data_IF_923320968947
#
_entry.id   IF_923320968947
#
_cell.length_a   1.000
_cell.length_b   1.000
_cell.length_c   1.000
_cell.angle_alpha   90.00
_cell.angle_beta   90.00
_cell.angle_gamma   90.00
#
_symmetry.space_group_name_H-M   'P 1'
#
loop_
_entity.id
_entity.type
_entity.pdbx_description
1 polymer ?
#
# COMPACT_ATOMS: atom_id res chain seq x y z
N UNK A 1 0.94 -16.49 -8.14
CA UNK A 1 0.60 -15.12 -8.18
C UNK A 1 1.30 -14.61 -9.00
N UNK A 2 2.26 -14.51 -8.69
CA UNK A 2 3.63 -13.84 -9.38
C UNK A 2 3.76 -13.99 -10.82
N UNK A 3 4.08 -15.58 -10.66
CA UNK A 3 3.87 -16.15 -12.27
C UNK A 3 2.78 -16.33 -12.84
N UNK A 4 1.35 -16.47 -12.18
CA UNK A 4 0.52 -16.19 -12.60
C UNK A 4 0.01 -15.19 -13.55
N UNK A 5 0.98 -14.03 -12.68
CA UNK A 5 0.69 -12.72 -13.54
C UNK A 5 1.67 -13.09 -14.98
N UNK A 6 3.13 -13.28 -14.95
CA UNK A 6 3.85 -13.14 -15.82
C UNK A 6 3.44 -14.18 -16.60
N UNK A 7 2.80 -15.15 -16.68
CA UNK A 7 1.97 -16.20 -17.79
C UNK A 7 0.94 -15.33 -18.27
N UNK A 8 0.50 -14.62 -17.32
CA UNK A 8 -0.97 -14.06 -18.34
C UNK A 8 -0.73 -12.63 -19.13
N UNK A 9 0.17 -12.24 -18.79
CA UNK A 9 0.78 -11.02 -20.00
C UNK A 9 1.64 -11.47 -20.61
N UNK A 10 2.33 -12.81 -21.12
CA UNK A 10 3.18 -13.31 -21.91
C UNK A 10 1.48 -14.01 -22.70
N UNK A 11 0.63 -14.28 -22.38
CA UNK A 11 -0.50 -15.00 -23.08
C UNK A 11 -1.50 -13.23 -23.31
N UNK A 12 -0.53 -12.18 -23.42
CA UNK A 12 -1.62 -11.06 -23.71
C UNK A 12 -2.51 -10.36 -22.97
N UNK A 13 -2.54 -10.90 -21.71
CA UNK A 13 -3.60 -10.32 -20.67
C UNK A 13 -3.70 -9.28 -20.07
N UNK A 14 -4.00 -8.41 -19.74
CA UNK A 14 -3.87 -7.08 -19.23
C UNK A 14 -4.90 -5.99 -18.77
N UNK A 15 -5.50 -6.01 -18.16
CA UNK A 15 -5.07 -6.48 -16.85
C UNK A 15 -5.29 -8.00 -16.39
N UNK A 16 -4.12 -8.72 -16.06
CA UNK A 16 -4.24 -10.05 -15.47
C UNK A 16 -5.44 -10.46 -14.60
N UNK A 17 -6.31 -11.40 -14.93
CA UNK A 17 -7.31 -11.54 -13.96
C UNK A 17 -7.67 -13.04 -14.14
N UNK A 18 -7.34 -14.04 -14.67
CA UNK A 18 -6.96 -15.17 -14.96
C UNK A 18 -5.56 -15.81 -15.03
N UNK A 19 -5.56 -16.66 -13.97
CA UNK A 19 -4.32 -17.45 -13.69
C UNK A 19 -4.46 -19.06 -14.47
N UNK A 20 -4.48 -18.96 -15.49
CA UNK A 20 -4.51 -20.70 -16.23
C UNK A 20 -4.04 -21.80 -15.43
N UNK A 21 -2.69 -21.66 -15.09
CA UNK A 21 -1.99 -22.49 -15.05
C UNK A 21 -2.22 -22.95 -12.93
N UNK A 22 -2.80 -22.64 -12.59
CA UNK A 22 -3.41 -22.39 -10.85
C UNK A 22 -4.38 -23.79 -10.98
N UNK A 23 -4.44 -23.82 -9.66
CA UNK A 23 -5.59 -25.38 -9.24
C UNK A 23 -5.52 -26.32 -10.25
N UNK A 24 -4.37 -27.24 -10.52
CA UNK A 24 -3.95 -28.02 -11.52
C UNK A 24 -4.52 -27.41 -12.45
N UNK A 25 -4.36 -26.79 -13.52
CA UNK A 25 -4.89 -26.46 -14.21
C UNK A 25 -5.95 -26.20 -14.74
N UNK A 26 -6.96 -26.00 -13.96
CA UNK A 26 -8.65 -25.46 -13.83
C UNK A 26 -8.64 -23.68 -13.93
N UNK A 27 -7.42 -23.27 -14.02
CA UNK A 27 -7.17 -22.00 -13.76
C UNK A 27 -7.91 -21.15 -12.45
N UNK A 28 -7.63 -19.89 -12.40
CA UNK A 28 -8.10 -19.19 -10.95
C UNK A 28 -8.46 -18.12 -11.37
N UNK A 29 -9.61 -17.29 -11.01
CA UNK A 29 -10.20 -15.67 -11.43
C UNK A 29 -9.58 -15.17 -10.08
N UNK A 30 -8.57 -13.79 -10.40
CA UNK A 30 -8.33 -13.11 -9.27
C UNK A 30 -8.93 -11.59 -8.87
N UNK A 31 -10.21 -11.83 -8.92
CA UNK A 31 -11.49 -10.52 -8.68
C UNK A 31 -11.61 -10.15 -7.49
N UNK A 32 -11.03 -10.88 -6.36
CA UNK A 32 -10.85 -10.41 -4.54
C UNK A 32 -9.09 -9.73 -3.91
N UNK A 33 -8.46 -10.08 -4.60
CA UNK A 33 -6.76 -9.34 -4.10
C UNK A 33 -6.22 -8.55 -5.08
N UNK A 34 -5.66 -7.63 -4.38
CA UNK A 34 -5.20 -6.53 -5.31
C UNK A 34 -4.01 -6.98 -5.66
N UNK A 35 -3.67 -7.41 -7.00
CA UNK A 35 -2.28 -7.50 -8.19
C UNK A 35 -1.15 -6.47 -8.33
N UNK A 36 -1.64 -5.33 -8.38
CA UNK A 36 -0.96 -4.03 -8.94
C UNK A 36 0.65 -4.08 -8.30
N UNK A 37 1.08 -4.23 -7.32
CA UNK A 37 2.34 -4.17 -6.66
C UNK A 37 2.98 -5.77 -7.55
N UNK A 38 2.44 -6.49 -7.66
CA UNK A 38 2.80 -8.00 -8.30
C UNK A 38 3.09 -7.91 -9.39
N UNK A 39 3.30 -6.89 -10.47
CA UNK A 39 3.29 -7.03 -11.56
C UNK A 39 5.01 -6.60 -11.40
N UNK A 40 5.73 -5.65 -10.18
CA UNK A 40 6.85 -5.64 -10.46
C UNK A 40 8.08 -6.58 -10.49
N UNK A 41 8.02 -8.07 -9.71
CA UNK A 41 8.43 -9.24 -9.86
C UNK A 41 7.75 -9.99 -10.79
N UNK A 42 6.39 -10.19 -11.51
CA UNK A 42 6.26 -10.41 -12.60
C UNK A 42 7.00 -9.69 -13.73
N UNK A 43 7.53 -9.03 -14.26
CA UNK A 43 8.07 -8.38 -15.24
C UNK A 43 9.57 -8.84 -15.11
N UNK A 44 10.31 -8.95 -13.70
CA UNK A 44 11.63 -9.43 -13.45
C UNK A 44 11.59 -11.03 -14.53
N UNK A 45 10.29 -11.96 -14.17
CA UNK A 45 9.75 -13.32 -14.40
C UNK A 45 9.87 -12.93 -16.39
N UNK A 46 9.35 -12.21 -16.54
CA UNK A 46 9.09 -11.76 -18.42
C UNK A 46 10.70 -11.67 -18.73
N UNK A 47 11.49 -10.70 -18.23
CA UNK A 47 12.89 -10.57 -18.51
C UNK A 47 13.76 -12.30 -17.93
N UNK A 48 13.48 -13.20 -18.05
CA UNK A 48 14.06 -14.34 -17.77
C UNK A 48 14.71 -14.55 -16.35
N UNK A 49 14.70 -13.59 -15.56
CA UNK A 49 14.93 -13.90 -14.13
C UNK A 49 14.33 -15.17 -13.41
N UNK A 50 14.89 -16.09 -12.84
CA UNK A 50 13.97 -17.10 -12.04
C UNK A 50 13.68 -16.29 -11.00
N UNK A 51 12.23 -17.50 -10.72
CA UNK A 51 11.08 -16.97 -9.51
C UNK A 51 11.91 -16.54 -8.07
N UNK A 52 12.88 -17.34 -7.80
CA UNK A 52 13.46 -17.09 -6.27
C UNK A 52 14.15 -15.64 -6.14
N UNK A 53 14.60 -15.12 -7.16
CA UNK A 53 15.51 -13.98 -7.68
C UNK A 53 14.59 -12.93 -7.49
N UNK A 54 13.24 -12.70 -8.33
CA UNK A 54 12.81 -11.80 -8.87
C UNK A 54 11.88 -11.77 -7.47
N UNK A 55 11.64 -12.73 -6.25
CA UNK A 55 11.16 -12.48 -5.42
C UNK A 55 12.12 -11.78 -4.34
N UNK A 56 12.99 -12.14 -3.92
CA UNK A 56 14.01 -11.53 -3.79
C UNK A 56 14.34 -10.60 -3.63
N UNK A 57 14.55 -9.75 -4.90
CA UNK A 57 14.36 -8.50 -5.21
C UNK A 57 13.54 -7.41 -4.72
N UNK A 58 12.30 -8.30 -4.78
CA UNK A 58 11.00 -7.59 -5.14
C UNK A 58 10.78 -7.28 -3.34
N UNK A 59 11.50 -8.18 -2.24
CA UNK A 59 11.56 -8.37 -1.17
C UNK A 59 12.26 -7.41 -0.30
N UNK A 60 13.73 -7.08 -1.27
CA UNK A 60 14.50 -5.77 -0.94
C UNK A 60 13.96 -4.43 -1.76
N UNK A 61 13.16 -4.44 -2.39
CA UNK A 61 12.25 -3.01 -2.58
C UNK A 61 11.63 -2.94 -1.61
N UNK A 62 10.56 -3.99 -1.55
CA UNK A 62 9.75 -2.92 -0.18
C UNK A 62 10.20 -3.03 1.21
N UNK A 63 11.40 -3.23 1.32
CA UNK A 63 12.33 -2.99 2.50
C UNK A 63 12.64 -1.13 2.27
N UNK A 64 12.94 -0.74 0.87
CA UNK A 64 14.18 0.16 0.66
C UNK A 64 12.32 1.02 0.30
N UNK A 65 11.41 0.73 -0.16
CA UNK A 65 9.97 1.93 -0.17
C UNK A 65 9.36 1.78 1.62
N UNK A 66 9.50 0.80 2.31
CA UNK A 66 9.01 0.57 3.64
C UNK A 66 9.67 2.06 4.23
N UNK A 67 11.16 2.16 3.68
CA UNK A 67 12.18 2.87 5.01
C UNK A 67 11.64 4.27 4.32
N UNK A 68 11.90 4.65 2.62
CA UNK A 68 11.50 5.20 2.48
C UNK A 68 9.97 6.34 2.98
N UNK A 69 8.93 5.59 2.90
CA UNK A 69 7.49 5.96 3.00
C UNK A 69 7.79 6.30 4.38
N UNK A 70 8.55 5.75 5.48
CA UNK A 70 8.12 5.92 6.73
C UNK A 70 8.95 7.25 7.59
N UNK A 71 10.41 7.31 6.73
CA UNK A 71 11.26 8.43 6.81
C UNK A 71 10.70 9.71 6.06
N UNK A 72 9.84 9.62 4.89
CA UNK A 72 8.86 10.69 4.83
C UNK A 72 7.60 11.50 5.40
N UNK A 73 7.29 10.17 5.71
CA UNK A 73 6.40 10.46 6.92
C UNK A 73 6.36 10.80 8.35
N UNK A 74 7.89 10.53 8.94
CA UNK A 74 8.49 11.00 10.29
C UNK A 74 8.61 12.95 9.85
N UNK A 75 9.02 12.73 9.12
CA UNK A 75 9.33 14.49 8.21
C UNK A 75 7.73 15.43 8.38
N UNK A 76 7.26 14.78 8.15
CA UNK A 76 5.78 15.59 8.82
C UNK A 76 5.33 15.82 10.26
N UNK A 77 5.81 15.24 10.98
CA UNK A 77 5.61 15.93 12.99
C UNK A 77 7.06 16.50 13.10
N UNK A 78 8.03 16.28 12.74
CA UNK A 78 9.32 16.54 13.57
C UNK A 78 10.28 17.24 12.12
N UNK A 79 11.20 18.04 12.85
CA UNK A 79 12.49 18.44 11.90
C UNK A 79 13.55 18.09 12.46
N UNK A 80 13.83 17.19 13.93
CA UNK A 80 14.80 16.03 14.27
C UNK A 80 15.06 15.01 13.28
N UNK A 81 16.19 15.24 12.45
CA UNK A 81 16.85 13.72 11.73
C UNK A 81 16.91 12.91 12.62
N UNK A 82 17.69 12.89 13.88
CA UNK A 82 17.69 12.00 14.35
C UNK A 82 16.38 11.12 14.69
N UNK A 83 15.73 11.80 14.91
CA UNK A 83 14.07 11.43 15.27
C UNK A 83 13.53 10.31 14.34
N UNK A 84 13.82 11.48 12.99
CA UNK A 84 13.51 10.60 11.58
C UNK A 84 14.31 9.47 11.83
N UNK A 85 15.56 9.06 11.32
CA UNK A 85 16.21 8.31 11.03
C UNK A 85 16.13 7.15 12.50
N UNK A 86 16.26 7.36 13.76
CA UNK A 86 15.53 6.02 15.01
C UNK A 86 14.35 5.89 14.49
N UNK A 87 13.45 6.63 14.55
CA UNK A 87 11.47 6.53 14.05
C UNK A 87 11.88 5.18 12.76
N UNK A 88 12.61 5.28 11.65
CA UNK A 88 12.57 4.59 10.09
C UNK A 88 13.06 3.17 10.88
N UNK A 89 13.96 3.12 11.65
CA UNK A 89 15.14 2.02 11.80
C UNK A 89 14.09 1.05 12.44
N UNK A 90 13.62 1.82 13.68
CA UNK A 90 12.22 1.14 14.53
C UNK A 90 11.42 0.35 13.42
N UNK A 91 10.84 1.24 12.69
CA UNK A 91 9.87 1.17 11.97
C UNK A 91 10.05 -0.65 10.94
N UNK A 92 11.41 -0.52 10.20
CA UNK A 92 11.68 -1.07 9.66
C UNK A 92 11.76 -2.32 10.09
N UNK A 93 12.79 -2.48 10.82
CA UNK A 93 13.51 -3.41 12.07
C UNK A 93 11.81 -4.21 13.24
N UNK A 94 10.47 -3.35 12.53
CA UNK A 94 9.50 -4.32 13.43
C UNK A 94 8.83 -5.36 13.56
N UNK A 95 9.70 -6.01 14.85
CA UNK A 95 9.17 -7.36 15.12
C UNK A 95 7.84 -8.21 14.00
N UNK A 96 7.01 -7.44 14.30
CA UNK A 96 5.94 -8.11 13.62
C UNK A 96 5.64 -8.32 12.04
N UNK A 97 6.50 -7.12 11.37
CA UNK A 97 6.67 -6.64 10.23
C UNK A 97 8.04 -7.92 9.60
N UNK A 98 8.74 -7.61 10.25
CA UNK A 98 9.53 -9.09 9.97
C UNK A 98 9.04 -10.54 10.16
N UNK A 99 8.30 -11.04 11.15
CA UNK A 99 7.77 -11.94 10.97
C UNK A 99 6.78 -11.91 9.57
N UNK A 100 5.83 -11.09 9.19
CA UNK A 100 5.55 -11.60 7.82
C UNK A 100 6.20 -11.46 6.78
N UNK A 101 7.32 -10.79 6.71
CA UNK A 101 8.05 -11.00 5.51
C UNK A 101 8.52 -12.19 5.28
N UNK A 102 9.62 -12.58 6.55
CA UNK A 102 10.26 -13.87 6.42
C UNK A 102 10.20 -14.96 7.31
N UNK A 103 8.82 -15.01 7.95
CA UNK A 103 8.56 -16.58 8.49
C UNK A 103 6.97 -16.86 7.54
N UNK A 104 6.15 -15.76 7.83
CA UNK A 104 4.80 -16.06 7.46
C UNK A 104 4.64 -15.72 5.96
N UNK A 105 5.27 -14.98 4.93
CA UNK A 105 5.38 -14.90 3.81
C UNK A 105 4.46 -13.87 3.17
N UNK A 106 3.45 -13.42 4.16
CA UNK A 106 2.52 -12.66 4.11
C UNK A 106 2.68 -11.30 3.42
N UNK A 107 2.48 -11.41 2.10
CA UNK A 107 3.68 -10.16 1.47
C UNK A 107 2.61 -9.35 0.94
N UNK A 108 1.14 -9.45 0.90
CA UNK A 108 0.06 -8.71 0.66
C UNK A 108 0.18 -7.61 2.30
N UNK A 109 0.08 -8.06 3.33
CA UNK A 109 0.50 -7.21 4.70
C UNK A 109 1.79 -6.59 4.68
N UNK A 110 2.76 -7.24 4.29
CA UNK A 110 4.05 -6.38 4.17
C UNK A 110 4.25 -5.14 2.97
N UNK A 111 3.71 -5.89 2.51
CA UNK A 111 2.89 -4.41 0.91
C UNK A 111 2.39 -3.24 1.51
N UNK A 112 1.33 -3.82 2.57
CA UNK A 112 0.68 -2.42 3.30
C UNK A 112 1.02 -1.70 4.29
N UNK A 113 2.35 -2.23 4.97
CA UNK A 113 2.66 -1.68 6.15
C UNK A 113 3.72 -0.78 5.12
N UNK A 114 3.69 -0.69 3.87
CA UNK A 114 4.77 0.33 3.44
C UNK A 114 4.19 1.48 3.22
N UNK A 115 2.56 1.72 2.96
CA UNK A 115 1.64 2.61 3.17
C UNK A 115 0.66 3.47 4.51
N UNK A 116 0.89 2.30 5.69
CA UNK A 116 0.59 2.89 6.56
C UNK A 116 1.02 4.47 7.26
N UNK A 117 2.12 4.45 7.75
CA UNK A 117 2.96 5.50 7.61
C UNK A 117 1.93 6.98 7.20
N UNK A 118 2.14 6.51 5.79
CA UNK A 118 1.35 7.54 4.54
C UNK A 118 0.01 8.02 4.96
N UNK A 119 -0.47 7.01 5.46
CA UNK A 119 -2.05 7.36 5.22
C UNK A 119 -1.91 7.94 7.30
N UNK A 120 -1.08 7.76 7.84
CA UNK A 120 -1.02 8.80 8.87
C UNK A 120 -0.98 10.18 9.15
N UNK A 121 0.36 10.69 8.57
CA UNK A 121 1.10 11.09 8.05
C UNK A 121 0.09 12.33 7.06
N UNK A 122 -1.05 11.58 6.19
CA UNK A 122 -1.98 12.37 5.35
C UNK A 122 -2.98 13.16 6.42
N UNK A 123 -3.42 11.88 7.02
CA UNK A 123 -4.69 12.41 7.82
C UNK A 123 -4.06 13.90 9.14
N UNK A 124 -2.88 13.66 9.43
CA UNK A 124 -2.48 14.70 9.88
C UNK A 124 -2.12 15.56 9.64
N UNK A 125 -1.23 15.58 7.55
CA UNK A 125 -1.24 16.68 7.04
C UNK A 125 -3.04 17.67 7.28
N UNK A 126 -3.83 17.24 6.37
CA UNK A 126 -4.98 17.26 6.64
C UNK A 126 -5.75 17.56 7.62
N UNK A 127 -6.05 17.03 8.94
CA UNK A 127 -6.54 17.47 10.60
C UNK A 127 -5.83 18.59 11.32
N UNK A 128 -4.63 18.68 11.01
CA UNK A 128 -3.61 19.59 11.85
C UNK A 128 -2.83 20.39 11.26
N UNK A 129 -1.57 19.73 10.05
CA UNK A 129 -0.50 20.51 9.25
C UNK A 129 -1.42 21.27 8.32
N UNK A 130 -0.58 20.69 6.83
CA UNK A 130 -0.49 21.52 5.71
C UNK A 130 -1.85 20.94 4.96
N UNK A 131 -3.33 21.36 4.95
CA UNK A 131 -3.83 20.81 4.02
C UNK A 131 -3.65 20.29 2.65
N UNK A 132 -2.94 21.67 2.45
CA UNK A 132 -2.55 21.14 0.67
C UNK A 132 -2.18 20.07 0.76
N UNK A 133 -1.03 19.18 1.30
CA UNK A 133 -0.69 17.75 1.14
C UNK A 133 -1.60 16.79 1.67
N UNK A 134 -2.74 16.81 0.75
CA UNK A 134 -4.15 15.52 0.94
C UNK A 134 -3.12 14.65 0.22
N UNK A 135 -2.71 14.78 -0.88
CA UNK A 135 -2.36 13.64 -1.72
C UNK A 135 -1.49 12.81 -1.03
N UNK A 136 -0.92 13.37 0.04
CA UNK A 136 -0.51 12.31 0.74
C UNK A 136 -1.10 10.86 1.58
N UNK A 137 -1.94 11.40 2.00
CA UNK A 137 -3.01 10.61 2.40
C UNK A 137 -3.65 9.72 0.95
N UNK A 138 -3.64 9.97 -0.45
CA UNK A 138 -4.02 9.45 -1.63
C UNK A 138 -3.12 8.43 -1.83
N UNK A 139 -1.63 8.89 -1.94
CA UNK A 139 -0.93 7.96 -1.88
C UNK A 139 -1.08 6.68 -1.43
N UNK A 140 -1.06 6.87 0.04
CA UNK A 140 -1.56 5.83 1.28
C UNK A 140 -2.27 4.91 0.99
N UNK A 141 -3.50 5.85 1.04
CA UNK A 141 -5.30 4.89 1.03
C UNK A 141 -5.08 3.64 0.19
N UNK A 142 -4.69 4.19 -1.47
CA UNK A 142 -4.53 3.99 -2.81
C UNK A 142 -3.62 3.04 -2.77
N UNK A 143 -2.01 3.17 -2.17
CA UNK A 143 -1.34 1.71 -1.66
C UNK A 143 -1.66 0.62 -0.96
N UNK A 144 -2.31 1.15 0.23
CA UNK A 144 -2.86 0.39 1.18
C UNK A 144 -3.88 -0.77 0.15
N UNK A 145 -5.10 -0.22 -0.38
CA UNK A 145 -5.98 -0.68 -1.07
C UNK A 145 -5.69 -1.38 -2.42
N UNK A 146 -4.75 -1.49 -3.03
CA UNK A 146 -4.26 -2.09 -4.30
C UNK A 146 -2.95 -3.26 -3.31
N UNK A 147 -2.89 -3.07 -2.10
CA UNK A 147 -1.76 -4.45 -1.05
C UNK A 147 -2.76 -5.62 -0.59
N UNK A 148 -3.56 -5.04 0.13
CA UNK A 148 -3.93 -5.83 0.95
C UNK A 148 -5.51 -5.84 1.55
N UNK A 149 -6.83 -6.13 0.91
CA UNK A 149 -8.12 -5.65 1.86
C UNK A 149 -7.96 -5.48 2.98
N UNK A 150 -8.04 -6.76 3.77
CA UNK A 150 -8.18 -6.45 5.22
C UNK A 150 -6.85 -5.47 5.89
N UNK A 151 -5.79 -5.51 5.49
CA UNK A 151 -4.91 -4.03 6.14
C UNK A 151 -6.02 -2.77 5.63
N UNK A 152 -6.28 -2.94 4.32
CA UNK A 152 -7.29 -1.32 4.78
C UNK A 152 -8.59 -1.13 5.36
N UNK A 153 -8.96 -2.09 5.30
CA UNK A 153 -10.50 -2.10 6.39
C UNK A 153 -9.62 -1.41 7.92
N UNK A 154 -8.60 -2.34 8.45
CA UNK A 154 -7.89 -1.81 9.76
C UNK A 154 -7.29 -0.28 9.70
N UNK A 155 -6.72 0.45 8.78
CA UNK A 155 -6.24 1.46 8.21
C UNK A 155 -7.61 2.29 7.96
N UNK A 156 -8.63 2.00 7.62
CA UNK A 156 -9.86 2.63 7.62
C UNK A 156 -10.10 2.82 9.37
N UNK A 157 -10.10 2.49 9.65
CA UNK A 157 -10.83 2.42 11.47
C UNK A 157 -9.92 3.22 11.71
N UNK A 158 -8.66 2.85 11.59
CA UNK A 158 -7.73 3.81 12.37
C UNK A 158 -8.21 5.26 11.78
N UNK A 159 -7.82 5.65 10.36
CA UNK A 159 -8.46 6.62 9.97
C UNK A 159 -9.27 7.54 10.72
N UNK A 160 -10.78 6.43 10.79
CA UNK A 160 -12.05 7.27 11.70
C UNK A 160 -11.40 7.82 13.06
N UNK A 161 -10.85 6.84 13.65
CA UNK A 161 -10.65 7.40 14.85
C UNK A 161 -9.29 8.34 14.95
N UNK A 162 -8.84 8.58 14.39
CA UNK A 162 -7.94 10.02 14.43
C UNK A 162 -8.68 11.25 13.69
N UNK A 163 -9.53 10.62 12.84
CA UNK A 163 -10.33 11.73 12.59
C UNK A 163 -11.39 12.34 13.67
N UNK A 164 -11.89 11.41 14.30
CA UNK A 164 -12.53 11.71 15.53
C UNK A 164 -11.74 12.90 16.56
N UNK A 165 -11.07 12.70 16.76
CA UNK A 165 -9.86 13.26 17.84
C UNK A 165 -9.74 14.97 17.24
N UNK A 166 -9.53 15.15 15.95
CA UNK A 166 -9.09 16.15 15.19
C UNK A 166 -10.54 17.30 14.78
N UNK A 167 -11.49 16.58 14.69
CA UNK A 167 -12.96 16.38 14.78
C UNK A 167 -13.61 18.25 14.37
N UNK A 168 -13.38 18.72 15.55
CA UNK A 168 -13.77 19.86 15.78
C UNK A 168 -13.11 21.08 15.04
N UNK A 169 -11.67 21.04 14.85
CA UNK A 169 -10.92 21.26 14.20
C UNK A 169 -11.18 21.57 12.73
N UNK A 170 -11.59 20.16 11.97
CA UNK A 170 -11.86 19.80 10.67
C UNK A 170 -12.65 20.79 10.48
N UNK A 171 -14.00 20.72 11.13
CA UNK A 171 -15.03 21.09 10.95
C UNK A 171 -14.50 22.74 10.72
N UNK A 172 -14.14 23.34 11.79
CA UNK A 172 -14.22 24.76 11.95
C UNK A 172 -13.76 25.44 11.10
N UNK A 173 -12.25 24.73 10.38
CA UNK A 173 -11.36 25.23 9.34
C UNK A 173 -11.74 25.05 7.98
N UNK A 174 -13.47 23.53 7.80
CA UNK A 174 -13.72 23.82 6.87
C UNK A 174 -12.46 22.99 6.05
N UNK A 175 -11.74 21.92 7.04
CA UNK A 175 -10.67 20.91 6.36
C UNK A 175 -11.51 19.52 5.97
N UNK A 176 -13.02 19.32 5.50
CA UNK A 176 -13.70 18.51 5.40
C UNK A 176 -13.52 18.49 3.90
N UNK A 177 -13.38 19.58 3.32
CA UNK A 177 -13.16 19.78 1.66
C UNK A 177 -11.82 18.78 0.94
N UNK A 178 -10.66 18.87 1.81
CA UNK A 178 -9.48 17.94 1.17
C UNK A 178 -9.81 16.92 2.08
N UNK A 179 -10.32 16.54 3.19
CA UNK A 179 -10.65 15.61 3.37
C UNK A 179 -11.48 14.02 1.73
N UNK A 180 -13.07 15.30 1.44
CA UNK A 180 -13.79 14.53 0.47
C UNK A 180 -12.85 14.81 -0.90
N UNK A 181 -12.11 15.03 -1.07
CA UNK A 181 -10.90 15.44 -2.49
C UNK A 181 -10.20 14.42 -2.24
N UNK A 182 -9.65 13.81 -1.32
CA UNK A 182 -9.05 12.55 -0.79
C UNK A 182 -9.32 11.83 -0.85
N UNK A 183 -10.87 11.74 -0.44
CA UNK A 183 -11.54 10.52 -0.62
C UNK A 183 -11.76 10.15 -2.12
N UNK A 184 -12.48 11.12 -2.62
CA UNK A 184 -12.98 11.13 -4.10
C UNK A 184 -11.91 10.71 -5.27
N UNK A 185 -10.58 11.02 -5.01
CA UNK A 185 -9.41 11.05 -5.95
C UNK A 185 -9.56 9.93 -5.39
N UNK A 186 -9.27 8.76 -3.94
CA UNK A 186 -8.58 7.69 -3.87
C UNK A 186 -9.59 6.65 -4.22
N UNK A 187 -11.01 6.77 -4.35
CA UNK A 187 -11.79 5.95 -5.16
C UNK A 187 -11.69 6.24 -6.90
N UNK A 188 -11.92 7.21 -7.10
CA UNK A 188 -11.15 7.21 -8.77
C UNK A 188 -10.43 6.64 -9.33
N UNK A 189 -9.01 6.26 -8.32
CA UNK A 189 -7.89 5.86 -8.61
C UNK A 189 -8.06 4.35 -8.56
N UNK A 190 -8.64 3.57 -7.63
CA UNK A 190 -9.41 2.49 -7.52
C UNK A 190 -10.30 1.61 -8.19
N UNK A 191 -10.80 2.24 -9.30
CA UNK A 191 -11.82 1.25 -9.62
C UNK A 191 -11.86 0.89 -10.10
N UNK A 192 -10.99 0.53 -11.01
CA UNK A 192 -10.25 -0.65 -11.95
C UNK A 192 -10.27 -1.64 -11.04
N UNK A 193 -9.83 -1.58 -9.70
CA UNK A 193 -9.83 -3.13 -8.29
C UNK A 193 -11.18 -2.74 -7.67
N UNK A 194 -11.56 -1.54 -7.63
CA UNK A 194 -12.78 -1.98 -6.60
C UNK A 194 -14.04 -2.42 -7.27
N UNK A 195 -14.72 -1.84 -8.80
CA UNK A 195 -15.70 -2.36 -9.24
C UNK A 195 -16.18 -3.96 -9.45
N UNK A 196 -15.02 -4.60 -9.91
CA UNK A 196 -14.36 -6.00 -9.92
C UNK A 196 -15.47 -6.80 -8.85
N UNK A 197 -14.44 -6.22 -7.57
CA UNK A 197 -14.16 -6.51 -6.14
C UNK A 197 -15.56 -6.38 -5.36
N UNK A 198 -16.49 -5.66 -5.92
CA UNK A 198 -18.08 -5.77 -5.99
C UNK A 198 -19.17 -6.25 -6.15
#
# INVERSE_FOLDING_TARGET
>A
RIEGIAQGLRDGQFPVRIYPDMLSGNGYLNAMYPSLFLYIPAVFRLLGVSYVVSYKLFLIFINFATAFAMYASIKCFTKSERAVVLGTVLYVFARYRLNNMLVRGALGETLAMIFLPLVIAGVWQIAAGNQKKWWILVIGATGAIQSHVLSTVVYAVLVVVLLGTCAGKIVREKRYVELARAAGVTLLLNLGFLVPFL
#
